data_IF_502887290103
#
_entry.id   IF_502887290103
#
_cell.length_a   1.000
_cell.length_b   1.000
_cell.length_c   1.000
_cell.angle_alpha   90.00
_cell.angle_beta   90.00
_cell.angle_gamma   90.00
#
_symmetry.space_group_name_H-M   'P 1'
#
loop_
_entity.id
_entity.type
_entity.pdbx_description
1 polymer ?
#
# COMPACT_ATOMS: atom_id res chain seq x y z
N UNK A 1 11.62 14.31 13.95
CA UNK A 1 10.67 15.21 13.54
C UNK A 1 9.77 14.49 13.06
N UNK A 2 8.64 13.88 12.28
CA UNK A 2 7.78 13.28 12.18
C UNK A 2 7.04 13.95 11.23
N UNK A 3 8.01 13.85 9.55
CA UNK A 3 7.39 15.15 8.11
C UNK A 3 5.88 14.58 8.21
N UNK A 4 5.41 15.44 8.46
CA UNK A 4 3.56 15.12 8.26
C UNK A 4 3.30 15.38 7.23
N UNK A 5 2.75 14.46 5.94
CA UNK A 5 3.06 15.38 5.12
C UNK A 5 1.73 16.32 4.57
N UNK A 6 1.90 17.28 3.99
CA UNK A 6 1.15 18.34 4.10
C UNK A 6 -0.07 18.11 3.28
N UNK A 7 -1.37 17.50 3.87
CA UNK A 7 -2.04 17.02 3.09
C UNK A 7 -3.67 18.10 2.73
N UNK A 8 -3.70 18.07 1.68
CA UNK A 8 -4.90 19.13 0.95
C UNK A 8 -5.85 18.94 1.92
N UNK A 9 -6.79 20.00 2.42
CA UNK A 9 -8.12 19.72 2.78
C UNK A 9 -9.49 19.74 1.59
N UNK A 10 -9.14 19.03 0.62
CA UNK A 10 -9.89 18.73 -0.56
C UNK A 10 -10.49 17.32 -0.74
N UNK A 11 -11.84 17.83 -1.63
CA UNK A 11 -12.50 16.44 -1.15
C UNK A 11 -12.05 14.94 -1.54
N UNK A 12 -10.94 14.58 -2.54
CA UNK A 12 -10.34 14.06 -2.97
C UNK A 12 -9.49 13.75 -1.81
N UNK A 13 -8.52 14.24 -1.39
CA UNK A 13 -7.54 14.28 -0.31
C UNK A 13 -8.35 13.24 1.29
N UNK A 14 -9.84 14.04 1.09
CA UNK A 14 -10.61 13.56 2.20
C UNK A 14 -10.98 11.90 2.05
N UNK A 15 -11.58 11.40 0.78
CA UNK A 15 -11.95 10.61 0.66
C UNK A 15 -11.09 9.38 0.44
N UNK A 16 -9.57 9.79 -0.23
CA UNK A 16 -8.84 9.56 0.41
C UNK A 16 -8.19 8.67 1.97
N UNK A 17 -8.26 9.51 2.24
CA UNK A 17 -8.36 9.51 3.89
C UNK A 17 -9.11 8.76 4.87
N UNK A 18 -10.33 8.85 4.08
CA UNK A 18 -11.33 7.98 4.53
C UNK A 18 -11.29 6.48 4.37
N UNK A 19 -10.59 6.31 3.21
CA UNK A 19 -10.49 4.44 2.30
C UNK A 19 -9.51 4.05 3.71
N UNK A 20 -8.33 5.10 3.90
CA UNK A 20 -7.28 4.62 4.29
C UNK A 20 -7.29 4.11 5.56
N UNK A 21 -8.09 4.80 6.66
CA UNK A 21 -8.83 4.92 7.61
C UNK A 21 -9.23 3.11 8.17
N UNK A 22 -10.14 3.43 7.13
CA UNK A 22 -11.21 2.36 6.83
C UNK A 22 -10.36 0.73 6.90
N UNK A 23 -9.75 1.00 6.28
CA UNK A 23 -8.27 -0.19 5.50
C UNK A 23 -7.87 -0.82 6.61
N UNK A 24 -6.80 0.47 8.01
CA UNK A 24 -6.64 -0.07 8.41
C UNK A 24 -6.72 -0.30 10.15
N UNK A 25 -7.89 0.02 10.27
CA UNK A 25 -8.46 -0.32 11.68
C UNK A 25 -10.27 -0.20 11.90
N UNK A 26 -10.60 -0.86 12.58
CA UNK A 26 -12.10 -1.42 12.58
C UNK A 26 -12.67 0.09 13.30
N UNK A 27 -13.36 1.04 11.91
CA UNK A 27 -13.99 1.56 12.54
C UNK A 27 -15.78 1.68 12.47
N UNK A 28 -16.00 1.54 13.85
CA UNK A 28 -17.93 0.97 14.17
C UNK A 28 -18.79 2.07 13.51
N UNK A 29 -18.14 3.55 14.23
CA UNK A 29 -19.01 4.88 13.89
C UNK A 29 -18.72 6.11 12.94
N UNK A 30 -19.54 6.83 12.39
CA UNK A 30 -18.97 8.14 11.69
C UNK A 30 -18.69 9.20 12.73
N UNK A 31 -18.83 8.94 14.21
CA UNK A 31 -18.17 9.94 14.93
C UNK A 31 -17.09 9.24 15.40
N UNK A 32 -16.49 8.24 15.37
CA UNK A 32 -15.30 7.77 15.59
C UNK A 32 -14.69 7.90 14.36
N UNK A 33 -15.17 8.07 13.34
CA UNK A 33 -14.46 8.45 11.52
C UNK A 33 -14.17 9.98 11.85
N UNK A 34 -15.73 10.57 12.29
CA UNK A 34 -14.77 12.14 12.44
C UNK A 34 -14.16 12.47 13.40
N UNK A 35 -14.03 11.74 14.33
CA UNK A 35 -12.92 11.98 15.59
C UNK A 35 -11.17 11.51 14.96
N UNK A 36 -11.32 10.42 13.86
CA UNK A 36 -9.49 10.36 13.61
C UNK A 36 -9.47 11.08 12.57
N UNK A 37 -10.33 11.74 11.51
CA UNK A 37 -10.13 12.35 10.36
C UNK A 37 -9.77 13.94 11.40
N UNK A 38 -10.25 14.22 12.42
CA UNK A 38 -9.92 15.62 13.25
C UNK A 38 -8.70 15.58 13.31
N UNK A 39 -7.99 14.44 14.21
CA UNK A 39 -6.81 13.68 14.30
C UNK A 39 -5.79 13.80 13.32
N UNK A 40 -5.90 13.78 11.66
CA UNK A 40 -5.33 13.67 10.88
C UNK A 40 -5.37 15.31 10.36
N UNK A 41 -6.17 15.85 10.79
CA UNK A 41 -6.18 18.14 10.73
C UNK A 41 -7.28 18.33 9.44
N UNK A 42 -8.44 16.79 9.41
CA UNK A 42 -9.34 17.26 8.43
C UNK A 42 -10.87 17.09 9.28
N UNK A 43 -11.08 18.72 9.21
CA UNK A 43 -12.27 18.53 10.05
C UNK A 43 -13.78 18.82 9.33
N UNK A 44 -14.50 17.88 9.70
CA UNK A 44 -15.72 17.83 8.54
C UNK A 44 -16.76 17.84 9.80
N UNK A 45 -18.24 18.19 8.54
CA UNK A 45 -19.27 17.97 9.37
C UNK A 45 -19.97 16.65 9.26
N UNK A 46 -20.80 16.05 9.86
CA UNK A 46 -21.71 14.61 9.95
C UNK A 46 -22.39 14.75 8.62
N UNK A 47 -23.02 15.89 8.05
CA UNK A 47 -23.49 16.01 6.81
C UNK A 47 -22.72 15.83 5.51
N UNK A 48 -21.50 15.91 5.80
CA UNK A 48 -19.88 15.84 4.59
C UNK A 48 -19.66 14.72 4.71
N UNK A 49 -19.30 13.99 5.95
CA UNK A 49 -18.75 12.45 5.99
C UNK A 49 -20.25 11.65 5.48
N UNK A 50 -21.44 11.70 6.08
CA UNK A 50 -22.34 11.19 5.33
C UNK A 50 -22.40 10.92 4.26
N UNK A 51 -22.28 12.30 3.28
CA UNK A 51 -22.18 12.21 1.91
C UNK A 51 -20.66 11.26 1.18
N UNK A 52 -19.99 11.81 1.71
CA UNK A 52 -18.69 11.24 1.54
C UNK A 52 -18.90 9.54 1.38
N UNK A 53 -18.76 8.73 2.55
CA UNK A 53 -19.78 7.36 2.64
C UNK A 53 -20.30 6.75 1.60
N UNK A 54 -21.42 7.72 1.77
CA UNK A 54 -22.13 7.49 0.21
C UNK A 54 -21.40 7.19 -1.31
N UNK A 55 -20.72 8.24 -1.60
CA UNK A 55 -19.80 8.29 -2.60
C UNK A 55 -18.82 7.19 -2.55
N UNK A 56 -18.23 6.84 -1.86
CA UNK A 56 -17.19 6.17 -1.27
C UNK A 56 -17.88 4.67 -1.58
N UNK A 57 -19.21 4.63 -1.81
CA UNK A 57 -20.02 3.29 -1.44
C UNK A 57 -19.94 2.10 -0.17
N UNK A 58 -19.22 2.78 1.17
CA UNK A 58 -19.23 2.34 1.93
C UNK A 58 -19.89 1.57 2.58
N UNK A 59 -19.78 0.60 3.14
CA UNK A 59 -20.92 -0.55 3.83
C UNK A 59 -20.27 -0.76 5.19
N UNK A 60 -21.22 -1.89 5.64
CA UNK A 60 -21.05 -1.70 6.96
C UNK A 60 -20.81 -3.79 6.54
N UNK A 61 -19.61 -4.08 7.32
CA UNK A 61 -19.30 -5.64 7.15
C UNK A 61 -18.72 -6.06 9.18
N UNK A 62 -18.86 -7.18 9.03
CA UNK A 62 -18.26 -7.90 10.18
C UNK A 62 -16.31 -8.08 10.18
N UNK A 63 -16.28 -7.09 11.25
CA UNK A 63 -14.50 -6.97 11.30
C UNK A 63 -13.62 -8.15 12.22
N UNK A 64 -13.06 -8.40 12.11
CA UNK A 64 -11.86 -9.54 13.05
C UNK A 64 -12.54 -9.36 14.86
N UNK A 65 -12.97 -8.36 15.48
CA UNK A 65 -13.69 -8.06 16.70
C UNK A 65 -15.23 -8.75 16.68
N UNK A 66 -15.83 -9.23 15.40
CA UNK A 66 -17.32 -9.88 14.99
C UNK A 66 -18.37 -8.44 15.17
N UNK A 67 -17.68 -7.18 15.46
CA UNK A 67 -18.35 -5.99 15.13
C UNK A 67 -18.49 -5.55 13.86
N UNK A 68 -19.63 -4.65 13.88
CA UNK A 68 -19.95 -3.96 12.17
C UNK A 68 -19.23 -2.90 12.05
N UNK A 69 -18.03 -2.76 11.27
CA UNK A 69 -17.27 -1.35 10.82
C UNK A 69 -17.41 -1.49 9.29
N UNK A 70 -17.11 -0.03 9.08
CA UNK A 70 -17.19 0.72 8.05
C UNK A 70 -15.93 0.07 6.96
N UNK A 71 -16.49 -0.29 6.07
CA UNK A 71 -15.48 -0.84 4.87
C UNK A 71 -15.63 -0.25 3.26
N UNK A 72 -14.87 0.41 2.51
CA UNK A 72 -15.67 0.80 1.41
C UNK A 72 -14.48 -0.56 -0.11
N UNK A 73 -15.42 -0.81 -1.28
CA UNK A 73 -14.87 -1.51 -2.22
C UNK A 73 -13.37 -0.89 -2.21
N UNK A 74 -12.68 -2.03 -2.69
CA UNK A 74 -11.31 -1.87 -3.55
C UNK A 74 -11.48 -1.12 -5.17
N UNK A 75 -10.73 -0.23 -5.59
CA UNK A 75 -10.58 0.09 -6.90
C UNK A 75 -9.82 -1.54 -7.45
N UNK A 76 -10.45 -1.82 -9.02
CA UNK A 76 -9.98 -2.73 -9.87
C UNK A 76 -10.90 -3.76 -9.32
N UNK A 77 -11.68 -4.33 -9.73
CA UNK A 77 -12.49 -5.89 -10.59
C UNK A 77 -12.39 -6.11 -8.97
N UNK A 78 -12.08 -6.68 -7.97
CA UNK A 78 -12.63 -7.30 -6.48
C UNK A 78 -13.18 -6.39 -5.99
N UNK A 79 -14.71 -5.86 -5.69
CA UNK A 79 -15.67 -4.83 -4.80
C UNK A 79 -16.29 -5.76 -3.59
N UNK A 80 -15.45 -6.35 -3.00
CA UNK A 80 -15.52 -7.22 -1.57
C UNK A 80 -14.53 -6.04 -0.77
N UNK A 81 -15.97 -5.19 0.31
CA UNK A 81 -14.91 -4.79 1.51
C UNK A 81 -13.89 -5.63 1.87
N UNK A 82 -12.77 -4.74 2.23
CA UNK A 82 -11.73 -5.33 2.81
C UNK A 82 -11.79 -5.12 4.03
N UNK A 83 -11.68 -6.05 4.93
CA UNK A 83 -12.03 -5.96 6.87
C UNK A 83 -10.32 -5.73 7.34
N UNK A 84 -10.70 -4.54 8.12
CA UNK A 84 -9.26 -4.08 8.78
C UNK A 84 -8.61 -5.91 9.57
N UNK A 85 -7.37 -5.80 8.60
CA UNK A 85 -6.54 -7.12 9.44
C UNK A 85 -6.10 -7.34 8.37
N UNK A 86 -5.96 -7.42 7.06
CA UNK A 86 -5.41 -8.16 5.57
C UNK A 86 -4.18 -7.82 5.42
N UNK A 87 -3.32 -6.99 6.29
CA UNK A 87 -1.76 -6.79 6.20
C UNK A 87 -1.12 -8.12 6.37
N UNK A 88 -1.56 -8.80 6.94
CA UNK A 88 -1.06 -10.18 6.49
C UNK A 88 -0.95 -10.89 5.10
N UNK A 89 -2.01 -11.02 5.02
CA UNK A 89 -2.63 -11.58 3.58
C UNK A 89 -2.13 -10.56 2.74
N UNK A 90 -2.52 -9.24 2.53
CA UNK A 90 -1.72 -8.58 1.67
C UNK A 90 0.17 -8.62 1.53
N UNK A 91 0.89 -9.21 2.91
CA UNK A 91 1.87 -9.47 2.64
C UNK A 91 1.95 -10.56 2.01
N UNK A 92 1.29 -11.26 2.11
CA UNK A 92 1.92 -12.93 1.67
C UNK A 92 1.14 -13.00 0.34
N UNK A 93 0.77 -12.15 -0.28
CA UNK A 93 0.07 -11.78 -1.97
C UNK A 93 1.23 -10.79 -2.13
N UNK A 94 2.29 -10.38 -1.88
CA UNK A 94 3.43 -9.53 -2.77
C UNK A 94 4.36 -10.40 -2.60
N UNK A 95 4.54 -11.44 -1.24
CA UNK A 95 5.84 -12.35 -1.39
C UNK A 95 5.38 -13.05 -2.62
N UNK A 96 3.99 -13.71 -3.00
CA UNK A 96 4.14 -14.76 -3.94
C UNK A 96 4.05 -13.60 -5.39
N UNK A 97 3.25 -12.70 -5.33
CA UNK A 97 3.55 -12.06 -6.94
C UNK A 97 5.06 -11.90 -6.60
N UNK A 98 5.93 -10.98 -5.64
CA UNK A 98 7.42 -10.96 -6.06
C UNK A 98 8.14 -12.62 -6.76
N UNK A 99 7.53 -13.65 -5.97
CA UNK A 99 7.92 -14.54 -6.76
C UNK A 99 7.91 -15.45 -7.69
N UNK A 100 6.54 -14.98 -8.12
CA UNK A 100 6.13 -15.02 -9.99
C UNK A 100 6.73 -13.96 -10.36
N UNK A 101 6.66 -12.94 -10.41
CA UNK A 101 6.75 -11.83 -11.35
C UNK A 101 8.32 -11.18 -11.24
N UNK A 102 8.99 -11.39 -10.03
CA UNK A 102 10.32 -10.59 -10.09
C UNK A 102 11.28 -11.35 -10.68
N UNK A 103 12.12 -10.38 -12.04
CA UNK A 103 13.04 -10.86 -12.74
C UNK A 103 14.18 -10.16 -12.36
N UNK A 104 14.42 -9.15 -12.11
CA UNK A 104 15.80 -8.55 -11.71
C UNK A 104 15.05 -7.07 -10.67
N UNK A 105 16.12 -7.26 -9.78
CA UNK A 105 15.87 -5.56 -8.93
C UNK A 105 17.23 -5.11 -8.70
N UNK A 106 17.31 -3.44 -9.25
CA UNK A 106 18.46 -3.28 -8.75
C UNK A 106 18.15 -1.63 -8.02
N UNK A 107 19.64 -0.78 -7.33
CA UNK A 107 19.01 0.09 -6.71
C UNK A 107 19.97 0.91 -6.70
N UNK A 108 19.56 2.43 -6.98
CA UNK A 108 20.36 3.55 -7.24
C UNK A 108 19.87 4.90 -6.06
N UNK A 109 20.80 5.35 -4.74
CA UNK A 109 19.94 5.80 -3.48
C UNK A 109 19.14 5.03 -2.96
N UNK A 110 18.07 5.69 -2.87
CA UNK A 110 16.25 5.36 -2.24
C UNK A 110 15.65 4.92 -3.38
N UNK A 111 15.83 4.78 -4.98
CA UNK A 111 15.23 4.52 -5.80
C UNK A 111 15.63 2.75 -6.23
N UNK A 112 14.29 1.95 -6.08
CA UNK A 112 14.74 0.48 -6.59
C UNK A 112 13.68 0.46 -8.00
N UNK A 113 14.61 -0.06 -9.09
CA UNK A 113 14.13 -0.27 -10.40
C UNK A 113 13.59 -2.22 -10.39
N UNK A 114 12.44 -2.11 -10.21
CA UNK A 114 11.99 -4.18 -10.28
C UNK A 114 11.47 -4.19 -11.76
N UNK A 115 12.07 -5.25 -12.56
CA UNK A 115 12.05 -5.68 -13.53
C UNK A 115 10.91 -6.91 -13.26
N UNK A 116 9.53 -6.97 -14.47
CA UNK A 116 8.92 -7.94 -14.67
C UNK A 116 8.36 -8.67 -15.69
N UNK A 117 8.21 -9.33 -16.36
CA UNK A 117 7.70 -9.75 -17.63
C UNK A 117 6.79 -8.85 -18.14
N UNK A 118 7.01 -8.28 -19.20
CA UNK A 118 5.63 -7.22 -20.09
C UNK A 118 3.93 -7.61 -20.08
N UNK A 119 3.60 -6.63 -19.10
CA UNK A 119 2.29 -6.62 -19.33
C UNK A 119 2.01 -6.33 -17.37
N UNK A 120 2.94 -7.22 -16.50
CA UNK A 120 3.04 -7.61 -15.06
C UNK A 120 3.64 -6.62 -14.25
N UNK A 121 3.58 -5.22 -14.41
CA UNK A 121 4.58 -4.41 -13.54
C UNK A 121 3.14 -3.58 -12.89
N UNK A 122 2.16 -3.07 -13.30
CA UNK A 122 1.11 -2.40 -13.01
C UNK A 122 0.45 -4.06 -11.73
N UNK A 123 0.28 -5.18 -11.93
CA UNK A 123 -0.27 -6.08 -11.28
C UNK A 123 0.34 -6.35 -9.80
N UNK A 124 2.28 -6.65 -10.09
CA UNK A 124 3.36 -6.17 -9.08
C UNK A 124 2.77 -5.01 -8.38
N UNK A 125 2.92 -3.54 -8.78
CA UNK A 125 2.78 -2.36 -8.30
C UNK A 125 1.54 -2.31 -7.21
N UNK A 126 -0.35 -2.83 -7.73
CA UNK A 126 -0.87 -3.19 -6.89
C UNK A 126 -0.71 -4.36 -5.33
N UNK A 127 0.00 -4.88 -5.89
CA UNK A 127 0.69 -5.58 -4.41
C UNK A 127 1.14 -4.98 -3.58
N UNK A 128 1.95 -4.52 -4.07
CA UNK A 128 2.85 -3.05 -3.24
C UNK A 128 2.42 -2.16 -2.47
N UNK A 129 1.27 -1.88 -3.02
CA UNK A 129 0.50 -0.65 -2.94
C UNK A 129 -0.44 -1.07 -1.45
N UNK A 130 -0.80 -2.15 -1.78
CA UNK A 130 -2.29 -3.04 -0.90
C UNK A 130 -1.06 -3.83 0.49
N UNK A 131 0.14 -3.87 0.32
CA UNK A 131 0.99 -4.13 1.52
C UNK A 131 1.81 -3.42 2.23
N UNK A 132 1.43 -1.99 1.62
CA UNK A 132 1.42 -0.48 2.98
C UNK A 132 2.93 -0.97 3.71
N UNK A 133 3.87 -1.03 2.71
CA UNK A 133 4.91 -1.03 3.26
C UNK A 133 6.06 0.12 4.16
N UNK A 134 6.39 0.43 5.22
CA UNK A 134 6.39 1.94 5.90
C UNK A 134 7.31 2.35 5.31
N UNK A 135 8.49 1.64 5.04
CA UNK A 135 9.66 2.09 4.63
C UNK A 135 9.34 2.21 2.86
N UNK A 136 8.73 2.03 2.21
CA UNK A 136 8.13 2.93 1.02
C UNK A 136 7.78 4.03 0.89
N UNK A 137 7.72 5.20 0.49
CA UNK A 137 6.79 6.52 -0.34
C UNK A 137 5.89 6.21 -1.38
N UNK A 138 5.91 4.93 -2.35
CA UNK A 138 5.32 4.61 -3.42
C UNK A 138 6.04 4.02 -4.54
N UNK A 139 5.18 4.01 -5.47
CA UNK A 139 5.44 2.99 -6.62
C UNK A 139 5.11 3.79 -8.22
N UNK A 140 6.20 3.39 -8.98
CA UNK A 140 5.28 4.11 -10.48
C UNK A 140 5.61 2.63 -11.00
N UNK A 141 4.57 2.30 -11.72
CA UNK A 141 4.59 1.04 -13.01
C UNK A 141 4.48 2.29 -14.46
N UNK A 142 4.87 1.25 -15.23
CA UNK A 142 5.18 0.42 -16.15
C UNK A 142 4.57 -0.71 -17.07
N UNK A 143 5.40 -0.99 -18.11
CA UNK A 143 4.36 -2.15 -19.03
C UNK A 143 5.31 -3.69 -18.05
N UNK A 144 6.77 -3.19 -18.14
CA UNK A 144 7.50 -4.13 -17.89
C UNK A 144 8.49 -3.92 -16.35
N UNK A 145 8.09 -2.88 -16.23
CA UNK A 145 9.25 -2.08 -15.04
C UNK A 145 8.54 -1.11 -14.46
N UNK A 146 9.13 -1.83 -12.66
CA UNK A 146 8.08 -0.72 -11.58
C UNK A 146 9.42 -0.05 -10.97
N UNK A 147 9.07 0.93 -10.68
CA UNK A 147 10.19 2.13 -9.84
C UNK A 147 9.19 1.84 -8.53
N UNK A 148 10.03 2.01 -7.60
CA UNK A 148 9.71 1.77 -5.83
C UNK A 148 10.51 2.89 -5.29
N UNK A 149 10.08 3.53 -4.35
CA UNK A 149 10.69 5.08 -3.81
C UNK A 149 10.68 4.98 -2.77
N UNK A 150 11.69 4.45 -1.27
CA UNK A 150 12.09 4.62 -0.66
C UNK A 150 11.71 5.76 0.60
N UNK A 151 11.98 5.28 1.65
CA UNK A 151 11.66 6.52 2.81
C UNK A 151 13.07 7.37 2.83
N UNK A 152 14.18 5.65 3.04
CA UNK A 152 15.30 6.20 3.49
C UNK A 152 16.30 6.72 2.27
N UNK A 153 17.14 8.07 2.09
CA UNK A 153 17.97 8.59 1.23
C UNK A 153 18.66 7.89 0.46
N UNK A 154 18.92 6.75 1.13
CA UNK A 154 20.30 5.18 1.13
C UNK A 154 19.90 3.49 1.15
N UNK A 155 18.55 3.91 1.56
CA UNK A 155 17.65 2.66 1.58
C UNK A 155 17.65 1.75 0.58
N UNK A 156 17.67 2.03 -0.76
CA UNK A 156 17.46 1.49 -1.76
C UNK A 156 18.15 -0.05 -1.63
N UNK A 157 19.51 -0.43 -1.65
CA UNK A 157 20.34 -1.63 -1.31
C UNK A 157 19.35 -2.44 -0.23
N UNK A 158 18.99 -1.90 0.76
CA UNK A 158 18.39 -2.53 1.79
C UNK A 158 16.55 -3.23 1.51
N UNK A 159 16.08 -2.24 0.90
CA UNK A 159 14.93 -2.85 -0.07
C UNK A 159 15.07 -3.91 -1.10
N UNK A 160 16.03 -3.69 -1.98
CA UNK A 160 16.32 -4.71 -2.67
C UNK A 160 16.67 -6.08 -2.18
N UNK A 161 17.66 -6.23 -1.23
CA UNK A 161 17.53 -7.52 -0.25
C UNK A 161 16.08 -8.04 0.03
N UNK A 162 15.67 -6.96 0.76
CA UNK A 162 14.04 -7.03 1.38
C UNK A 162 13.24 -7.90 0.16
N UNK A 163 13.05 -7.33 -1.17
CA UNK A 163 12.38 -7.99 -2.49
C UNK A 163 12.82 -9.47 -2.91
N UNK A 164 13.84 -9.38 -2.78
CA UNK A 164 14.72 -10.51 -3.40
C UNK A 164 14.15 -11.19 -2.38
N UNK A 165 14.56 -11.54 -1.01
CA UNK A 165 13.83 -12.29 0.24
C UNK A 165 11.98 -12.57 -0.19
N UNK A 166 11.53 -11.42 -0.23
CA UNK A 166 10.51 -11.86 -1.03
C UNK A 166 10.11 -12.69 -1.89
N UNK A 167 10.32 -12.58 -3.15
CA UNK A 167 10.96 -13.95 -4.11
C UNK A 167 11.23 -15.23 -3.82
N UNK A 168 11.54 -15.64 -2.62
CA UNK A 168 12.06 -16.65 -2.44
C UNK A 168 13.24 -16.70 -2.86
N UNK A 169 14.73 -16.69 -1.47
CA UNK A 169 15.86 -17.08 -1.98
C UNK A 169 16.76 -18.33 -3.15
N UNK A 170 16.33 -17.51 -4.34
CA UNK A 170 17.69 -18.36 -5.37
C UNK A 170 18.07 -17.36 -6.30
N UNK A 171 19.03 -16.08 -4.92
CA UNK A 171 20.48 -15.71 -5.58
C UNK A 171 21.16 -16.78 -6.29
N UNK A 172 21.51 -16.63 -7.03
CA UNK A 172 22.85 -17.50 -7.76
C UNK A 172 24.20 -16.57 -6.81
N UNK A 173 25.03 -17.94 -6.39
CA UNK A 173 26.08 -17.21 -5.63
C UNK A 173 26.71 -16.27 -6.43
N UNK A 174 27.37 -15.38 -5.95
CA UNK A 174 28.25 -14.26 -6.05
C UNK A 174 29.60 -14.79 -6.73
N UNK A 175 29.49 -14.94 -8.05
CA UNK A 175 30.99 -15.40 -9.00
C UNK A 175 31.59 -14.10 -8.44
N UNK A 176 32.47 -14.50 -7.74
CA UNK A 176 33.72 -13.65 -7.25
C UNK A 176 34.72 -13.73 -8.30
N UNK A 177 34.47 -12.60 -8.98
CA UNK A 177 35.54 -12.28 -9.67
C UNK A 177 37.30 -12.32 -9.59
N UNK A 178 37.68 -13.64 -10.00
CA UNK A 178 38.78 -13.88 -9.91
C UNK A 178 39.75 -12.58 -10.95
N UNK A 179 40.69 -11.79 -10.35
CA UNK A 179 41.50 -11.04 -10.58
C UNK A 179 42.66 -11.96 -10.93
N UNK A 180 42.69 -11.90 -12.58
CA UNK A 180 43.95 -12.05 -13.14
C UNK A 180 44.81 -11.00 -14.17
#
# INVERSE_FOLDING_TARGET
>A
MSDAALRPTTKNARHQRIVELVAHQEVRSQTELADLLAASGLHVTQATLSRDLVELDAVKVRGLSGALVYAVPGEGGDRRPAAPGESAAATQRLSRLCNELLVSAEASANLVVLRTPPGAAQFLASAFDKAELPDILGTIAGDDTLLVIGRDPGGGDALVRRFLALAGDHAPPLTEGTTT
#
